data_IF_185637019361
#
_entry.id   IF_185637019361
#
_cell.length_a   1.000
_cell.length_b   1.000
_cell.length_c   1.000
_cell.angle_alpha   90.00
_cell.angle_beta   90.00
_cell.angle_gamma   90.00
#
_symmetry.space_group_name_H-M   'P 1'
#
loop_
_entity.id
_entity.type
_entity.pdbx_description
1 polymer ?
#
# COMPACT_ATOMS: atom_id res chain seq x y z
N UNK A 1 -20.93 -13.70 -24.59
CA UNK A 1 -21.65 -13.48 -23.41
C UNK A 1 -20.16 -14.39 -22.00
N UNK A 2 -20.05 -15.05 -22.44
CA UNK A 2 -19.61 -15.86 -21.57
C UNK A 2 -18.23 -15.31 -20.88
N UNK A 3 -17.02 -14.53 -21.65
CA UNK A 3 -16.32 -13.95 -21.40
C UNK A 3 -16.29 -12.35 -20.74
N UNK A 4 -17.38 -11.93 -21.45
CA UNK A 4 -17.78 -10.54 -19.81
C UNK A 4 -18.31 -11.21 -18.60
N UNK A 5 -19.30 -11.73 -18.58
CA UNK A 5 -18.75 -12.58 -17.24
C UNK A 5 -18.23 -13.19 -16.68
N UNK A 6 -16.70 -13.65 -17.36
CA UNK A 6 -16.22 -13.96 -16.60
C UNK A 6 -15.04 -13.02 -16.21
N UNK A 7 -14.51 -11.50 -17.13
CA UNK A 7 -13.86 -10.51 -16.89
C UNK A 7 -14.64 -10.10 -15.79
N UNK A 8 -16.52 -9.84 -15.31
CA UNK A 8 -17.14 -9.10 -14.57
C UNK A 8 -16.03 -10.17 -12.73
N UNK A 9 -16.34 -11.23 -13.33
CA UNK A 9 -16.54 -12.23 -12.14
C UNK A 9 -14.44 -12.01 -11.51
N UNK A 10 -13.49 -12.01 -12.66
CA UNK A 10 -12.35 -11.56 -12.45
C UNK A 10 -12.03 -10.63 -11.46
N UNK A 11 -12.58 -9.53 -11.71
CA UNK A 11 -13.13 -8.11 -11.42
C UNK A 11 -13.04 -8.34 -10.24
N UNK A 12 -14.35 -8.66 -9.91
CA UNK A 12 -14.89 -8.55 -8.53
C UNK A 12 -14.28 -9.33 -7.46
N UNK A 13 -13.28 -10.71 -7.86
CA UNK A 13 -12.55 -11.44 -6.78
C UNK A 13 -11.46 -10.42 -6.65
N UNK A 14 -10.96 -9.48 -7.75
CA UNK A 14 -9.50 -8.84 -7.60
C UNK A 14 -10.00 -7.18 -6.37
N UNK A 15 -11.35 -7.13 -6.59
CA UNK A 15 -11.59 -5.80 -5.81
C UNK A 15 -11.85 -6.55 -4.67
N UNK A 16 -12.54 -7.74 -4.31
CA UNK A 16 -12.73 -8.66 -3.03
C UNK A 16 -11.13 -8.57 -2.03
N UNK A 17 -10.07 -8.91 -3.29
CA UNK A 17 -8.57 -8.91 -2.15
C UNK A 17 -8.19 -7.99 -2.17
N UNK A 18 -8.68 -6.75 -2.69
CA UNK A 18 -7.97 -5.04 -2.28
C UNK A 18 -9.17 -4.90 -0.94
N UNK A 19 -9.51 -5.55 -0.89
CA UNK A 19 -10.69 -4.63 0.11
C UNK A 19 -10.33 -5.53 1.58
N UNK A 20 -10.04 -7.21 1.15
CA UNK A 20 -9.67 -7.64 2.35
C UNK A 20 -8.67 -7.79 2.93
N UNK A 21 -7.36 -7.37 2.12
CA UNK A 21 -6.45 -6.91 2.48
C UNK A 21 -6.42 -5.24 3.15
N UNK A 22 -7.01 -4.52 3.33
CA UNK A 22 -7.83 -2.93 3.94
C UNK A 22 -8.35 -3.52 5.03
N UNK A 23 -9.19 -4.27 4.89
CA UNK A 23 -9.49 -4.75 6.15
C UNK A 23 -8.93 -5.64 7.15
N UNK A 24 -7.54 -6.37 6.70
CA UNK A 24 -7.25 -7.34 7.63
C UNK A 24 -5.59 -5.91 8.05
N UNK A 25 -5.70 -5.09 7.35
CA UNK A 25 -4.96 -4.35 7.47
C UNK A 25 -5.38 -2.66 8.56
N UNK A 26 -6.69 -2.71 9.06
CA UNK A 26 -7.83 -1.39 9.41
C UNK A 26 -6.94 -1.12 10.67
N UNK A 27 -6.12 -2.19 11.79
CA UNK A 27 -5.76 -1.59 12.60
C UNK A 27 -4.03 -1.30 12.86
N UNK A 28 -3.61 -1.36 11.37
CA UNK A 28 -2.08 -1.30 11.23
C UNK A 28 -1.87 -0.01 11.37
N UNK A 29 -0.92 -0.09 12.00
CA UNK A 29 -0.39 1.76 12.29
C UNK A 29 0.47 2.16 10.92
N UNK A 30 0.25 3.17 10.35
CA UNK A 30 0.51 3.70 9.17
C UNK A 30 0.32 2.80 7.54
N UNK A 31 -0.32 1.96 7.77
CA UNK A 31 -1.15 1.71 6.74
C UNK A 31 -1.60 2.44 5.94
N UNK A 32 -1.24 2.23 4.57
CA UNK A 32 -1.92 2.88 3.37
C UNK A 32 -3.08 2.29 2.65
N UNK A 33 -4.55 2.12 2.32
CA UNK A 33 -5.30 1.33 1.60
C UNK A 33 -4.98 1.62 0.51
N UNK A 34 -5.32 0.87 -0.10
CA UNK A 34 -5.31 0.66 -1.69
C UNK A 34 -6.80 0.17 -2.14
N UNK A 35 -6.82 0.68 -3.54
CA UNK A 35 -7.83 1.02 -4.29
C UNK A 35 -7.52 0.31 -5.86
N UNK A 36 -8.99 -0.38 -6.35
CA UNK A 36 -8.57 -1.41 -7.63
C UNK A 36 -9.26 -0.09 -8.31
N UNK A 37 -8.54 0.22 -9.61
CA UNK A 37 -9.61 0.71 -10.76
C UNK A 37 -9.34 -0.14 -11.32
N UNK A 38 -10.87 0.19 -12.26
CA UNK A 38 -11.10 -0.52 -13.75
C UNK A 38 -11.61 0.42 -14.40
N UNK A 39 -11.13 -0.43 -15.74
CA UNK A 39 -11.04 0.49 -16.63
C UNK A 39 -12.15 -0.49 -17.76
N UNK A 40 -13.46 0.42 -18.92
CA UNK A 40 -13.47 -0.29 -19.83
C UNK A 40 -12.77 -0.62 -21.15
N UNK A 41 -13.56 -1.89 -21.56
CA UNK A 41 -13.05 -2.67 -22.33
C UNK A 41 -13.89 -2.40 -23.51
N UNK A 42 -13.88 -1.45 -24.92
CA UNK A 42 -14.06 -1.36 -26.18
C UNK A 42 -14.06 -1.98 -26.89
N UNK A 43 -15.26 -2.97 -27.34
CA UNK A 43 -14.97 -3.81 -28.47
C UNK A 43 -14.38 -3.00 -29.53
N UNK A 44 -13.60 -3.47 -30.36
CA UNK A 44 -13.12 -3.00 -31.41
C UNK A 44 -12.97 -3.66 -32.96
N UNK A 45 -14.64 -4.17 -32.95
CA UNK A 45 -15.27 -4.63 -34.31
C UNK A 45 -15.30 -3.85 -34.89
N UNK A 46 -15.32 -3.71 -36.41
CA UNK A 46 -15.16 -2.46 -37.10
C UNK A 46 -16.45 -2.38 -37.67
N UNK A 47 -17.51 -3.73 -37.74
CA UNK A 47 -18.61 -3.64 -38.18
C UNK A 47 -19.75 -3.66 -37.16
N UNK A 48 -19.05 -3.35 -36.45
CA UNK A 48 -20.03 -3.27 -34.93
C UNK A 48 -20.64 -2.01 -35.42
N UNK A 49 -21.94 -1.84 -35.13
CA UNK A 49 -22.78 -0.45 -35.43
C UNK A 49 -23.18 0.14 -33.58
N UNK A 50 -22.14 1.03 -33.89
CA UNK A 50 -22.17 1.96 -32.19
C UNK A 50 -23.14 2.40 -31.78
N UNK A 51 -24.42 2.28 -32.13
CA UNK A 51 -25.37 2.27 -31.49
C UNK A 51 -25.79 0.98 -30.63
N UNK A 52 -25.38 -0.17 -31.06
CA UNK A 52 -25.78 -1.79 -30.91
C UNK A 52 -24.66 -2.06 -30.00
N UNK A 53 -23.37 -1.28 -30.57
CA UNK A 53 -22.03 -2.11 -29.92
C UNK A 53 -22.27 -2.48 -28.48
N UNK A 54 -21.89 -3.43 -27.57
CA UNK A 54 -22.23 -3.62 -26.23
C UNK A 54 -20.81 -3.84 -26.37
N UNK A 55 -20.14 -3.69 -24.89
CA UNK A 55 -18.68 -3.40 -24.15
C UNK A 55 -18.26 -5.11 -24.08
N UNK A 56 -16.69 -4.72 -24.26
CA UNK A 56 -16.20 -6.05 -23.83
C UNK A 56 -15.64 -6.53 -23.18
N UNK A 57 -16.43 -6.38 -21.81
CA UNK A 57 -16.05 -6.33 -20.28
C UNK A 57 -15.54 -5.01 -19.63
N UNK A 58 -14.95 -5.78 -18.14
CA UNK A 58 -13.89 -4.67 -17.58
C UNK A 58 -12.40 -5.39 -17.41
N UNK A 59 -11.54 -4.75 -17.11
CA UNK A 59 -10.39 -5.01 -16.92
C UNK A 59 -9.94 -4.15 -15.75
N UNK A 60 -8.81 -5.13 -14.75
CA UNK A 60 -8.35 -4.02 -13.59
C UNK A 60 -6.96 -3.64 -14.51
N UNK A 61 -7.34 -1.83 -14.46
CA UNK A 61 -6.22 -1.14 -15.15
C UNK A 61 -4.87 -1.16 -14.11
N UNK A 62 -4.89 -0.52 -12.98
CA UNK A 62 -4.11 -0.70 -11.65
C UNK A 62 -4.83 -0.68 -10.69
N UNK A 63 -3.86 -0.60 -9.39
CA UNK A 63 -4.05 -0.70 -7.80
C UNK A 63 -3.59 0.19 -7.31
N UNK A 64 -3.81 1.23 -7.19
CA UNK A 64 -3.70 2.66 -6.29
C UNK A 64 -3.49 2.70 -5.09
N UNK A 65 -2.55 3.21 -4.31
CA UNK A 65 -2.41 3.83 -2.99
C UNK A 65 -2.72 4.82 -2.42
N UNK A 66 -3.74 4.84 -1.37
CA UNK A 66 -3.93 6.10 -0.99
C UNK A 66 -2.74 6.79 0.15
N UNK A 67 -2.26 7.99 -0.30
CA UNK A 67 -1.05 8.37 0.16
C UNK A 67 -1.44 9.68 0.89
N UNK A 68 -2.49 9.90 1.38
CA UNK A 68 -3.11 11.08 2.15
C UNK A 68 -2.67 10.38 3.49
N UNK A 69 -2.65 11.67 4.44
CA UNK A 69 -2.17 11.34 5.60
C UNK A 69 -3.51 11.43 6.83
N UNK A 70 -3.27 9.95 7.34
CA UNK A 70 -4.25 9.56 8.51
C UNK A 70 -4.07 10.71 9.62
N UNK A 71 -5.21 10.67 10.54
CA UNK A 71 -5.31 10.83 11.75
C UNK A 71 -3.88 10.73 12.75
N UNK A 72 -3.57 11.52 13.20
CA UNK A 72 -2.58 11.29 14.13
C UNK A 72 -2.82 11.00 15.52
N UNK A 73 -2.67 9.94 16.01
CA UNK A 73 -3.30 9.61 17.17
C UNK A 73 -1.55 9.79 18.46
N UNK A 74 -1.91 10.41 19.28
CA UNK A 74 -1.02 10.54 20.55
C UNK A 74 -1.09 9.21 21.45
N UNK A 75 0.57 8.20 21.88
CA UNK A 75 0.28 6.80 22.28
C UNK A 75 0.89 7.42 23.92
N UNK A 76 1.71 8.30 24.50
CA UNK A 76 2.08 8.40 25.28
C UNK A 76 3.31 7.86 25.65
N UNK A 77 3.94 7.03 24.38
CA UNK A 77 5.24 6.43 24.40
C UNK A 77 6.38 7.53 23.46
N UNK A 78 7.37 7.83 24.52
CA UNK A 78 8.12 8.44 23.76
C UNK A 78 8.86 8.30 22.35
N UNK A 79 9.33 6.97 22.61
CA UNK A 79 9.41 6.29 20.92
C UNK A 79 8.83 6.39 19.71
N UNK A 80 7.81 6.42 20.00
CA UNK A 80 6.58 6.62 18.95
C UNK A 80 6.50 7.61 18.53
N UNK A 81 6.95 7.65 16.97
CA UNK A 81 6.83 8.62 16.06
C UNK A 81 5.46 8.84 15.03
N UNK A 82 5.44 9.81 14.24
CA UNK A 82 4.40 9.67 13.02
C UNK A 82 5.24 11.26 12.35
N UNK A 83 4.86 10.62 10.95
CA UNK A 83 5.00 11.22 9.52
C UNK A 83 4.15 12.47 9.90
N UNK A 84 3.86 13.56 9.75
CA UNK A 84 3.21 14.52 9.27
C UNK A 84 3.17 14.83 7.71
N UNK A 85 2.58 14.62 6.62
CA UNK A 85 3.07 15.13 4.96
C UNK A 85 3.30 13.73 4.37
N UNK A 86 4.57 14.40 3.09
CA UNK A 86 4.64 13.03 2.56
C UNK A 86 5.71 12.31 2.94
N UNK A 87 5.91 11.14 3.25
CA UNK A 87 7.43 10.58 3.25
C UNK A 87 7.41 9.58 4.27
N UNK A 88 8.95 8.75 4.74
CA UNK A 88 8.53 7.27 5.46
C UNK A 88 10.11 7.37 6.08
N UNK A 89 9.23 6.70 7.35
CA UNK A 89 10.88 6.47 7.65
C UNK A 89 11.77 5.27 7.37
N UNK A 90 13.16 5.21 7.08
CA UNK A 90 13.99 4.34 6.74
C UNK A 90 14.56 3.28 7.68
N UNK A 91 14.47 2.23 7.46
CA UNK A 91 14.87 1.44 8.53
C UNK A 91 16.21 0.18 7.85
N UNK A 92 16.97 -0.08 8.39
CA UNK A 92 17.94 -0.80 7.92
C UNK A 92 18.20 -2.32 8.90
N UNK A 93 18.19 -3.23 8.11
CA UNK A 93 18.67 -4.58 8.68
C UNK A 93 20.16 -4.40 9.42
N UNK A 94 20.52 -4.73 10.83
CA UNK A 94 21.61 -4.13 11.15
C UNK A 94 22.49 -5.64 10.99
N UNK A 95 22.02 -6.90 10.71
CA UNK A 95 23.08 -8.28 10.24
C UNK A 95 23.31 -7.75 9.18
N UNK A 96 22.54 -7.34 7.93
CA UNK A 96 23.30 -6.58 6.47
C UNK A 96 24.30 -5.66 6.48
N UNK A 97 24.63 -5.33 7.64
CA UNK A 97 26.07 -4.31 7.79
C UNK A 97 25.76 -2.98 6.93
N UNK A 98 26.83 -1.86 6.11
CA UNK A 98 26.68 -0.75 5.80
C UNK A 98 25.69 -1.19 4.45
N UNK A 99 26.25 -2.25 4.08
CA UNK A 99 25.63 -2.44 2.72
C UNK A 99 24.11 -3.16 2.44
N UNK A 100 23.75 -3.03 3.96
CA UNK A 100 22.02 -3.19 3.67
C UNK A 100 21.50 -2.35 3.12
N UNK A 101 19.97 -3.09 2.14
CA UNK A 101 18.92 -2.34 1.46
C UNK A 101 18.32 -1.36 2.21
N UNK A 102 17.78 -0.44 2.36
CA UNK A 102 17.04 0.16 3.24
C UNK A 102 15.74 0.17 3.13
N UNK A 103 14.79 -0.55 3.72
CA UNK A 103 13.70 -0.50 3.99
C UNK A 103 12.80 0.30 4.29
N UNK A 104 11.39 1.27 3.67
CA UNK A 104 10.58 2.24 3.51
C UNK A 104 9.63 1.90 4.38
N UNK A 105 9.46 2.08 5.68
CA UNK A 105 8.37 2.35 6.67
C UNK A 105 7.47 3.64 6.76
N UNK A 106 5.68 3.37 7.06
CA UNK A 106 5.23 4.49 7.60
C UNK A 106 4.74 4.56 9.05
N UNK A 107 5.00 3.03 9.57
CA UNK A 107 4.91 2.68 10.56
C UNK A 107 5.82 3.42 11.83
N UNK A 108 5.12 4.18 12.81
CA UNK A 108 5.75 4.65 13.80
C UNK A 108 5.94 4.29 15.15
N UNK A 109 5.67 2.77 15.30
CA UNK A 109 5.94 2.06 16.25
C UNK A 109 7.44 1.42 16.85
N UNK A 110 8.48 2.73 17.37
CA UNK A 110 9.55 1.61 17.86
C UNK A 110 9.79 1.56 19.15
N UNK A 111 10.46 1.09 19.14
CA UNK A 111 11.17 0.36 20.46
C UNK A 111 12.72 1.05 20.35
N UNK A 112 13.27 0.80 21.80
CA UNK A 112 14.78 0.54 21.89
C UNK A 112 15.44 -0.72 22.03
N UNK A 113 16.79 -1.21 21.07
CA UNK A 113 16.87 -2.19 21.24
C UNK A 113 17.80 -2.48 22.81
N UNK A 114 18.85 -3.43 22.79
CA UNK A 114 19.94 -3.24 23.65
C UNK A 114 20.92 -2.99 23.99
N UNK A 115 20.99 -2.53 22.50
CA UNK A 115 22.66 -1.51 22.56
C UNK A 115 22.22 0.24 22.04
N UNK A 116 20.99 0.24 22.38
CA UNK A 116 20.22 2.10 22.42
C UNK A 116 19.70 2.44 21.23
N UNK A 117 19.97 1.25 20.21
CA UNK A 117 19.18 1.78 18.72
C UNK A 117 17.45 1.85 18.43
N UNK A 118 17.14 2.80 17.64
CA UNK A 118 15.76 2.78 18.06
C UNK A 118 15.44 1.92 16.76
N UNK A 119 14.26 1.11 16.95
CA UNK A 119 14.35 -0.26 15.85
C UNK A 119 12.72 -0.48 16.06
N UNK A 120 12.11 -0.79 14.74
CA UNK A 120 10.98 -1.16 14.16
C UNK A 120 10.63 -2.63 14.87
N UNK A 121 9.61 -2.86 14.80
CA UNK A 121 8.85 -4.08 15.08
C UNK A 121 9.97 -5.53 14.68
N UNK A 122 10.37 -5.63 13.28
CA UNK A 122 11.17 -6.14 12.83
C UNK A 122 12.42 -6.38 13.09
N UNK A 123 12.80 -5.26 14.38
CA UNK A 123 14.36 -5.11 14.29
C UNK A 123 15.12 -4.66 13.59
N UNK A 124 14.58 -3.86 12.52
CA UNK A 124 15.65 -2.90 12.07
C UNK A 124 15.51 -1.52 12.51
N UNK A 125 16.92 -0.90 12.22
CA UNK A 125 17.10 -0.36 12.83
C UNK A 125 17.02 1.23 12.13
N UNK A 126 16.28 2.12 12.64
CA UNK A 126 15.70 3.32 11.95
C UNK A 126 17.18 4.64 11.77
N UNK A 127 17.58 4.56 10.49
CA UNK A 127 18.05 5.41 10.04
C UNK A 127 18.08 7.20 10.26
N UNK A 128 18.84 7.79 10.09
CA UNK A 128 18.81 9.45 10.00
C UNK A 128 19.93 9.60 9.98
N UNK A 129 20.48 11.26 10.09
CA UNK A 129 21.02 11.82 9.82
C UNK A 129 22.13 12.45 11.34
N UNK A 130 23.10 12.84 11.05
CA UNK A 130 24.33 12.83 12.16
C UNK A 130 23.91 14.48 12.54
N UNK A 131 23.16 15.31 13.69
CA UNK A 131 23.22 16.22 14.30
C UNK A 131 24.41 16.65 13.83
N UNK A 132 24.24 18.39 13.37
CA UNK A 132 24.63 19.32 12.56
C UNK A 132 26.03 20.13 14.13
#
# INVERSE_FOLDING_TARGET
>A
MLSVTMAALNATQKEMNVTSNNLANASTVGFKRSYANFGDVFSNDPAANPKTAVGAGVLLTSVSRDTTAGALKSTGRVTDMAIDGRGYFVTRDPAAGTNGANTYSRAGNFSLDMSGNVVDSGGFVVQGYPPL
#
